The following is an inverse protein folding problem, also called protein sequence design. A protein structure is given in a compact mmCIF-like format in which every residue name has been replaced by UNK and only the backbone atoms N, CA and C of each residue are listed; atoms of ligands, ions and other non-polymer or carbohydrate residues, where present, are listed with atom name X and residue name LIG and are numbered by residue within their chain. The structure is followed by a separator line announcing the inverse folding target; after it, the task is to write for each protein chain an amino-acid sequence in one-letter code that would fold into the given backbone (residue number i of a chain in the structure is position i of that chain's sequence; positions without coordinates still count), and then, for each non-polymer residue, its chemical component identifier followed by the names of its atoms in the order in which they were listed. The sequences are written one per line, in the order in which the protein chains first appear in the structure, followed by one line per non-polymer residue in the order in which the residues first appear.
data_IF_825775622226
#
_entry.id   IF_825775622226
#
_cell.length_a   1.000
_cell.length_b   1.000
_cell.length_c   1.000
_cell.angle_alpha   90.00
_cell.angle_beta   90.00
_cell.angle_gamma   90.00
#
_symmetry.space_group_name_H-M   'P 1'
#
loop_
_entity.id
_entity.type
_entity.pdbx_description
1 polymer ?
#
# COMPACT_ATOMS: atom_id res chain seq x y z
N UNK A 1 14.75 25.65 19.14
CA UNK A 1 14.82 24.85 18.24
C UNK A 1 14.15 23.76 17.67
N UNK A 2 13.77 23.57 16.65
CA UNK A 2 13.13 22.75 15.59
C UNK A 2 13.93 22.54 14.39
N UNK A 3 14.37 21.82 14.82
CA UNK A 3 15.38 21.06 13.47
C UNK A 3 15.55 19.77 13.69
N UNK A 4 14.23 18.99 13.10
CA UNK A 4 14.30 17.23 12.86
C UNK A 4 13.37 17.52 10.91
N UNK A 5 12.53 18.30 11.03
CA UNK A 5 11.69 18.03 9.74
C UNK A 5 11.98 18.25 8.57
N UNK A 6 13.29 18.90 8.06
CA UNK A 6 13.68 18.98 6.89
C UNK A 6 14.32 17.60 6.16
N UNK A 7 14.10 16.82 6.96
CA UNK A 7 15.11 15.38 6.02
C UNK A 7 14.05 14.53 5.19
N UNK A 8 12.62 14.57 5.42
CA UNK A 8 12.09 13.32 5.58
C UNK A 8 10.67 13.94 4.30
N UNK A 9 10.69 15.30 3.87
CA UNK A 9 9.71 15.90 2.44
C UNK A 9 10.45 15.66 1.65
N UNK A 10 11.73 15.86 1.05
CA UNK A 10 12.22 15.13 -0.39
C UNK A 10 12.22 13.49 -0.77
N UNK A 11 12.37 12.93 0.83
CA UNK A 11 11.62 11.18 -0.04
C UNK A 11 10.79 11.16 0.58
N UNK A 12 9.79 11.61 0.76
CA UNK A 12 8.33 11.67 1.11
C UNK A 12 7.60 12.19 -0.47
N UNK A 13 7.91 12.96 -1.31
CA UNK A 13 7.86 13.15 -2.23
C UNK A 13 8.17 12.66 -3.47
N UNK A 14 9.06 12.09 -3.85
CA UNK A 14 9.38 10.97 -4.41
C UNK A 14 8.87 9.63 -4.16
N UNK A 15 8.36 9.04 -3.07
CA UNK A 15 7.57 7.93 -2.58
C UNK A 15 5.80 8.60 -3.26
N UNK A 16 5.56 9.87 -3.12
CA UNK A 16 4.13 9.96 -3.76
C UNK A 16 3.94 9.62 -5.08
N UNK A 17 5.10 10.74 -6.00
CA UNK A 17 5.45 10.13 -7.76
C UNK A 17 5.27 9.09 -8.17
N UNK A 18 6.11 8.35 -7.47
CA UNK A 18 6.68 6.62 -7.32
C UNK A 18 4.82 5.86 -7.43
N UNK A 19 3.77 6.46 -6.22
CA UNK A 19 2.72 5.86 -6.11
C UNK A 19 1.69 6.47 -7.48
N UNK A 20 1.97 7.65 -7.81
CA UNK A 20 1.45 8.29 -8.75
C UNK A 20 1.65 7.92 -10.09
N UNK A 21 3.02 6.85 -10.70
CA UNK A 21 3.23 6.71 -11.67
C UNK A 21 2.70 5.15 -11.58
N UNK A 22 2.95 4.53 -10.44
CA UNK A 22 2.21 2.79 -10.55
C UNK A 22 0.63 3.33 -10.52
N UNK A 23 0.20 4.20 -9.89
CA UNK A 23 -1.43 4.13 -10.13
C UNK A 23 -1.92 4.59 -11.38
N UNK A 24 -1.20 5.09 -11.91
CA UNK A 24 -1.08 5.86 -13.84
C UNK A 24 -1.38 4.39 -14.26
N UNK A 25 -0.25 3.64 -14.18
CA UNK A 25 0.30 2.64 -15.12
C UNK A 25 -0.99 1.14 -14.34
N UNK A 26 -1.42 1.08 -13.22
CA UNK A 26 -2.88 -0.01 -12.76
C UNK A 26 -3.98 0.46 -13.86
N UNK A 27 -4.47 1.94 -13.82
CA UNK A 27 -4.94 2.54 -14.36
C UNK A 27 -5.18 2.49 -16.19
N UNK A 28 -4.02 2.68 -16.84
CA UNK A 28 -3.85 2.69 -18.18
C UNK A 28 -4.22 1.06 -18.46
N UNK A 29 -3.74 -0.01 -17.85
CA UNK A 29 -3.78 -1.24 -18.06
C UNK A 29 -4.85 -1.79 -18.13
N UNK A 30 -5.96 -1.16 -16.79
CA UNK A 30 -7.35 -1.40 -16.69
C UNK A 30 -8.29 -0.77 -17.95
N UNK A 31 -7.99 0.24 -18.43
CA UNK A 31 -8.62 0.69 -19.43
C UNK A 31 -8.45 0.67 -21.41
N UNK A 32 -7.23 -0.29 -20.50
CA UNK A 32 -6.60 -0.99 -21.81
C UNK A 32 -7.41 -2.61 -22.45
N UNK A 33 -7.54 -2.96 -21.16
CA UNK A 33 -8.65 -4.68 -21.04
C UNK A 33 -9.95 -4.43 -21.23
N UNK A 34 -10.74 -3.04 -21.00
CA UNK A 34 -11.99 -2.64 -21.07
C UNK A 34 -12.13 -2.35 -22.29
N UNK A 35 -10.88 -1.71 -23.49
CA UNK A 35 -11.52 -1.21 -25.04
C UNK A 35 -11.48 -2.98 -25.12
N UNK A 36 -10.34 -3.56 -25.14
CA UNK A 36 -10.07 -5.27 -25.81
C UNK A 36 -11.52 -5.92 -25.54
N UNK A 37 -11.99 -5.61 -23.82
CA UNK A 37 -12.85 -6.54 -24.19
C UNK A 37 -14.30 -6.25 -24.60
N UNK A 38 -14.45 -4.44 -24.93
CA UNK A 38 -15.59 -3.71 -25.95
C UNK A 38 -15.28 -4.17 -27.35
N UNK A 39 -13.75 -4.51 -28.33
CA UNK A 39 -13.38 -4.49 -29.17
C UNK A 39 -13.90 -6.04 -29.23
N UNK A 40 -13.77 -7.02 -28.42
CA UNK A 40 -14.20 -8.81 -28.34
C UNK A 40 -15.40 -9.23 -28.43
N UNK A 41 -16.30 -7.49 -28.19
CA UNK A 41 -17.67 -8.15 -28.25
C UNK A 41 -18.22 -7.34 -29.27
N UNK A 42 -17.83 -6.37 -29.83
CA UNK A 42 -18.18 -6.08 -31.69
C UNK A 42 -17.29 -6.40 -32.89
N UNK A 43 -16.10 -7.06 -32.78
CA UNK A 43 -16.03 -8.21 -33.35
C UNK A 43 -16.26 -9.81 -33.37
N UNK A 44 -16.56 -10.24 -34.22
CA UNK A 44 -16.90 -11.55 -34.78
C UNK A 44 -15.18 -12.14 -34.92
N UNK A 45 -14.62 -12.13 -33.71
CA UNK A 45 -13.50 -12.30 -33.51
C UNK A 45 -13.36 -14.39 -33.52
N UNK A 46 -12.38 -14.61 -34.26
CA UNK A 46 -12.33 -15.98 -34.41
C UNK A 46 -12.26 -16.79 -32.84
N UNK A 47 -13.03 -17.58 -32.53
CA UNK A 47 -13.17 -17.94 -31.23
C UNK A 47 -11.90 -18.29 -30.44
N UNK A 48 -11.11 -18.46 -31.47
CA UNK A 48 -9.70 -19.10 -30.97
C UNK A 48 -8.88 -17.70 -30.21
N UNK A 49 -8.65 -16.34 -31.28
CA UNK A 49 -8.42 -15.38 -30.60
C UNK A 49 -9.01 -15.18 -29.40
N UNK A 50 -10.13 -15.24 -29.05
CA UNK A 50 -11.31 -14.52 -28.13
C UNK A 50 -10.63 -15.72 -26.76
N UNK A 51 -10.58 -17.12 -27.21
CA UNK A 51 -10.16 -17.74 -25.40
C UNK A 51 -8.26 -17.42 -25.18
N UNK A 52 -7.61 -16.82 -26.15
CA UNK A 52 -6.50 -16.48 -25.69
C UNK A 52 -6.39 -15.19 -25.44
N UNK A 53 -7.28 -14.43 -25.59
CA UNK A 53 -7.43 -13.57 -25.14
C UNK A 53 -7.94 -13.17 -23.72
N UNK A 54 -8.84 -13.96 -23.39
CA UNK A 54 -9.14 -14.65 -22.31
C UNK A 54 -8.61 -14.87 -21.24
N UNK A 55 -7.63 -15.95 -21.78
CA UNK A 55 -6.30 -16.72 -20.58
C UNK A 55 -5.27 -15.25 -20.36
N UNK A 56 -5.27 -14.33 -21.31
CA UNK A 56 -4.29 -13.46 -21.34
C UNK A 56 -4.93 -12.68 -20.02
N UNK A 57 -6.25 -11.89 -20.12
CA UNK A 57 -6.87 -11.17 -18.83
C UNK A 57 -7.38 -12.15 -17.81
N UNK A 58 -6.96 -13.47 -17.54
CA UNK A 58 -7.12 -13.81 -16.57
C UNK A 58 -5.71 -14.34 -15.63
N UNK A 59 -4.64 -14.18 -16.49
CA UNK A 59 -3.23 -14.21 -15.75
C UNK A 59 -3.03 -12.53 -15.57
N UNK A 60 -3.35 -11.64 -16.39
CA UNK A 60 -3.15 -10.61 -16.29
C UNK A 60 -3.79 -10.58 -14.83
N UNK A 61 -5.22 -10.26 -14.53
CA UNK A 61 -5.85 -10.61 -13.30
C UNK A 61 -5.22 -10.61 -11.71
N UNK A 62 -5.01 -12.38 -12.08
CA UNK A 62 -4.36 -12.94 -10.94
C UNK A 62 -2.85 -12.46 -10.98
N UNK A 63 -2.06 -12.15 -11.32
CA UNK A 63 -0.63 -11.05 -11.37
C UNK A 63 -0.92 -9.48 -11.05
N UNK A 64 -2.35 -9.01 -10.97
CA UNK A 64 -2.60 -7.84 -10.20
C UNK A 64 -3.01 -7.81 -8.90
N UNK A 65 -4.03 -9.61 -8.91
CA UNK A 65 -4.45 -9.58 -7.20
C UNK A 65 -2.87 -10.18 -6.25
N UNK A 66 -2.09 -10.67 -6.82
CA UNK A 66 -1.32 -11.21 -6.17
C UNK A 66 0.02 -10.10 -5.94
N UNK A 67 0.06 -9.45 -6.76
CA UNK A 67 0.70 -7.92 -6.27
C UNK A 67 -0.04 -7.16 -5.66
N UNK A 68 -1.28 -6.47 -5.92
CA UNK A 68 -1.60 -6.10 -4.31
C UNK A 68 -1.59 -6.70 -2.95
N UNK A 69 -2.06 -8.39 -2.96
CA UNK A 69 -1.52 -9.52 -1.44
C UNK A 69 -0.74 -9.02 -1.50
N UNK A 70 0.36 -9.19 -2.13
CA UNK A 70 2.03 -8.63 -1.53
C UNK A 70 1.83 -7.11 -0.67
N UNK A 71 1.46 -6.02 -1.91
CA UNK A 71 1.86 -4.91 -1.28
C UNK A 71 1.26 -4.77 0.16
N UNK A 72 -0.44 -5.05 0.58
CA UNK A 72 -0.98 -5.10 1.32
C UNK A 72 -0.70 -6.06 2.60
N UNK A 73 0.08 -7.22 2.37
CA UNK A 73 0.77 -7.57 3.63
C UNK A 73 2.42 -6.53 4.00
N UNK A 74 2.43 -6.22 2.91
CA UNK A 74 4.14 -5.68 3.17
C UNK A 74 3.55 -4.15 3.88
N UNK A 75 2.64 -3.60 3.48
CA UNK A 75 1.79 -2.76 4.15
C UNK A 75 1.74 -3.05 6.16
N UNK A 76 0.89 -3.66 6.16
CA UNK A 76 0.80 -4.57 7.10
C UNK A 76 1.52 -4.79 7.97
N UNK A 77 3.33 -5.06 7.66
CA UNK A 77 4.36 -5.42 8.25
C UNK A 77 4.90 -3.87 8.90
N UNK A 78 4.56 -3.15 7.94
CA UNK A 78 5.63 -1.67 7.61
C UNK A 78 4.96 -0.98 8.48
N UNK A 79 3.19 -0.83 8.99
CA UNK A 79 2.51 0.32 9.56
C UNK A 79 2.22 -0.51 10.84
N UNK A 80 2.79 -1.65 11.16
CA UNK A 80 2.36 -2.12 12.35
C UNK A 80 0.71 -2.56 12.60
N UNK A 81 -0.63 -2.58 11.87
CA UNK A 81 -1.65 -2.37 11.32
C UNK A 81 -2.72 -1.66 12.00
N UNK A 82 -2.09 -0.55 12.19
CA UNK A 82 -2.22 0.93 12.13
C UNK A 82 -2.60 1.54 11.41
N UNK A 83 -4.38 2.21 11.30
CA UNK A 83 -4.33 3.15 9.99
C UNK A 83 -4.05 4.37 10.49
N UNK A 84 -3.79 5.16 9.05
CA UNK A 84 -3.03 6.31 9.04
C UNK A 84 -3.29 7.39 9.91
N UNK A 85 -3.03 7.77 10.86
CA UNK A 85 -3.41 8.82 11.74
C UNK A 85 -3.69 8.05 13.25
N UNK A 86 -3.89 6.70 13.66
CA UNK A 86 -4.10 6.03 14.45
C UNK A 86 -3.20 5.99 15.47
N UNK A 87 -3.15 6.12 16.94
CA UNK A 87 -1.95 6.65 18.02
C UNK A 87 -2.06 4.34 18.29
N UNK A 88 -0.91 4.09 18.22
CA UNK A 88 -1.23 2.17 19.17
C UNK A 88 -1.02 2.83 20.65
N UNK A 89 -2.55 2.80 21.30
CA UNK A 89 -2.30 3.35 22.43
C UNK A 89 -1.81 2.23 23.47
N UNK A 90 -1.32 1.16 23.34
CA UNK A 90 -0.35 -0.02 23.91
C UNK A 90 0.79 0.59 24.01
N UNK A 91 1.15 0.71 23.13
CA UNK A 91 2.77 1.16 23.17
C UNK A 91 3.03 2.60 23.60
N UNK A 92 2.05 3.49 23.39
CA UNK A 92 1.48 4.44 24.60
C UNK A 92 1.74 3.73 25.85
N UNK A 93 0.58 3.46 26.21
CA UNK A 93 0.41 3.21 28.01
C UNK A 93 1.96 2.22 28.45
N UNK A 94 2.71 1.23 27.62
CA UNK A 94 4.06 0.64 27.78
C UNK A 94 4.69 2.26 28.51
N UNK A 95 4.83 2.71 27.25
CA UNK A 95 6.05 3.75 27.75
C UNK A 95 5.86 4.79 28.73
N UNK A 96 4.64 5.24 28.89
CA UNK A 96 3.78 5.88 30.31
C UNK A 96 4.29 5.44 30.99
N UNK A 97 3.61 3.73 31.45
CA UNK A 97 4.45 2.90 32.46
C UNK A 97 5.65 2.83 33.11
N UNK A 98 6.57 2.69 31.71
CA UNK A 98 7.94 2.76 32.52
C UNK A 98 8.42 4.04 32.70
N UNK A 99 8.24 5.09 32.50
CA UNK A 99 8.22 6.47 32.99
C UNK A 99 7.83 6.51 34.08
N UNK A 100 6.81 6.11 34.85
CA UNK A 100 5.89 6.19 35.72
C UNK A 100 7.01 5.04 36.52
N UNK A 101 7.14 4.11 36.74
CA UNK A 101 7.77 3.25 37.00
C UNK A 101 9.53 4.02 37.68
N UNK A 102 9.89 4.95 36.76
CA UNK A 102 11.07 5.33 36.74
C UNK A 102 10.58 6.47 37.73
N UNK A 103 9.95 6.99 37.67
CA UNK A 103 9.64 8.12 38.41
C UNK A 103 9.42 7.45 39.69
N UNK A 104 8.75 6.63 40.31
CA UNK A 104 8.30 6.04 41.29
C UNK A 104 9.23 5.28 42.24
N UNK A 105 10.57 5.08 41.17
CA UNK A 105 12.10 4.40 41.81
C UNK A 105 12.67 5.50 42.06
N UNK A 106 12.99 6.69 41.15
CA UNK A 106 13.06 7.88 42.02
C UNK A 106 12.74 8.45 43.26
N UNK A 107 11.58 8.52 43.49
CA UNK A 107 10.50 8.72 44.80
C UNK A 107 10.87 7.63 45.96
N UNK A 108 11.57 6.78 45.88
CA UNK A 108 11.05 5.34 47.30
C UNK A 108 12.66 5.88 47.91
N UNK A 109 13.32 6.21 47.16
CA UNK A 109 15.10 6.54 47.73
C UNK A 109 14.83 7.84 48.81
N UNK A 110 14.07 8.73 49.07
CA UNK A 110 13.88 9.60 49.69
C UNK A 110 13.44 9.45 51.34
#
# INVERSE_FOLDING_TARGET
MDETTSASAPDDAARRKEWQDAWGLLSSVRSTLADLLEDVRDEAAEPKELQKKINDLESALKGAFEVERKFNDWLKRQDGGLVAGEIDIDDARRRIGCRLDRLRACCREG
#
